data_IF_186699106203
#
_entry.id   IF_186699106203
#
_cell.length_a   1.000
_cell.length_b   1.000
_cell.length_c   1.000
_cell.angle_alpha   90.00
_cell.angle_beta   90.00
_cell.angle_gamma   90.00
#
_symmetry.space_group_name_H-M   'P 1'
#
loop_
_entity.id
_entity.type
_entity.pdbx_description
1 polymer ?
#
# COMPACT_ATOMS: atom_id res chain seq x y z
N UNK A 1 -15.15 -27.04 10.26
CA UNK A 1 -14.83 -25.89 10.45
C UNK A 1 -15.40 -25.28 11.56
N UNK A 2 -13.89 -24.82 12.36
CA UNK A 2 -14.41 -23.91 13.75
C UNK A 2 -14.41 -22.58 13.34
N UNK A 3 -15.03 -21.78 12.75
CA UNK A 3 -15.27 -20.13 12.82
C UNK A 3 -14.99 -19.46 13.75
N UNK A 4 -14.41 -18.84 14.32
CA UNK A 4 -14.57 -17.69 15.40
C UNK A 4 -14.98 -16.78 14.93
N UNK A 5 -16.31 -16.15 15.58
CA UNK A 5 -17.53 -15.06 14.76
C UNK A 5 -16.80 -13.96 15.42
N UNK A 6 -16.40 -12.66 14.80
CA UNK A 6 -15.58 -11.22 14.93
C UNK A 6 -16.56 -10.56 16.56
N UNK A 7 -17.56 -11.19 16.36
CA UNK A 7 -17.97 -10.46 17.98
C UNK A 7 -17.14 -11.37 19.36
N UNK A 8 -16.81 -12.42 19.29
CA UNK A 8 -16.23 -13.50 19.82
C UNK A 8 -14.06 -12.38 19.59
N UNK A 9 -13.88 -12.28 18.02
CA UNK A 9 -12.65 -11.89 18.69
C UNK A 9 -12.64 -10.26 19.27
N UNK A 10 -13.42 -9.10 19.00
CA UNK A 10 -13.63 -7.98 19.70
C UNK A 10 -14.03 -8.09 20.80
N UNK A 11 -14.79 -8.88 21.35
CA UNK A 11 -14.92 -9.31 22.97
C UNK A 11 -13.37 -9.77 23.42
N UNK A 12 -12.59 -9.86 22.93
CA UNK A 12 -11.19 -10.74 23.43
C UNK A 12 -10.30 -9.51 23.17
N UNK A 13 -10.47 -8.38 22.13
CA UNK A 13 -9.33 -7.15 22.15
C UNK A 13 -9.64 -6.57 23.27
N UNK A 14 -10.97 -6.55 23.97
CA UNK A 14 -11.86 -5.68 24.88
C UNK A 14 -11.07 -5.99 26.06
N UNK A 15 -11.25 -7.13 26.15
CA UNK A 15 -11.12 -7.96 27.29
C UNK A 15 -9.41 -7.79 28.00
N UNK A 16 -8.72 -8.41 26.69
CA UNK A 16 -7.02 -8.56 26.82
C UNK A 16 -6.25 -7.25 26.34
N UNK A 17 -6.72 -6.47 25.73
CA UNK A 17 -5.46 -5.75 24.68
C UNK A 17 -5.37 -6.19 23.68
N UNK A 18 -3.98 -7.52 24.12
CA UNK A 18 -3.44 -8.33 23.27
C UNK A 18 -4.25 -9.43 23.13
N UNK A 19 -3.98 -9.65 21.58
CA UNK A 19 -4.72 -11.02 20.97
C UNK A 19 -3.56 -11.60 20.63
N UNK A 20 -3.39 -13.06 20.45
CA UNK A 20 -2.17 -13.80 20.11
C UNK A 20 -3.50 -14.69 19.19
N UNK A 21 -3.36 -14.89 17.96
CA UNK A 21 -3.76 -16.25 16.98
C UNK A 21 -3.18 -16.86 17.59
N UNK A 22 -3.58 -18.59 17.47
CA UNK A 22 -2.67 -19.50 17.30
C UNK A 22 -2.90 -21.15 16.54
N UNK A 23 -2.29 -20.97 15.40
CA UNK A 23 -2.17 -22.47 14.91
C UNK A 23 -2.22 -23.83 15.46
N UNK A 24 -3.51 -24.14 15.45
CA UNK A 24 -3.41 -25.80 16.09
C UNK A 24 -2.59 -26.41 15.10
N UNK A 25 -1.09 -26.50 15.61
CA UNK A 25 -0.67 -28.02 15.20
C UNK A 25 -1.19 -28.66 16.47
N UNK A 26 -1.53 -30.22 16.01
CA UNK A 26 -1.76 -31.25 16.71
C UNK A 26 -0.33 -31.65 17.50
N UNK A 27 0.34 -30.76 18.52
CA UNK A 27 0.86 -31.59 19.50
C UNK A 27 0.40 -31.12 21.08
N UNK A 28 0.16 -31.68 21.92
CA UNK A 28 -0.11 -31.93 23.36
C UNK A 28 1.31 -31.50 24.20
N UNK A 29 1.23 -30.17 24.64
CA UNK A 29 2.09 -29.94 25.71
C UNK A 29 2.91 -28.45 25.21
N UNK A 30 2.53 -27.48 25.68
CA UNK A 30 3.19 -26.34 26.48
C UNK A 30 2.65 -25.31 27.14
N UNK A 31 2.67 -24.95 27.96
CA UNK A 31 2.54 -24.37 29.42
C UNK A 31 3.51 -23.11 28.71
N UNK A 32 3.07 -21.63 28.61
CA UNK A 32 3.68 -20.59 29.21
C UNK A 32 2.67 -19.46 29.38
N UNK A 33 2.64 -18.58 29.82
CA UNK A 33 1.76 -17.53 30.72
C UNK A 33 1.87 -16.48 29.30
N UNK A 34 0.98 -16.72 28.09
CA UNK A 34 0.47 -14.82 26.93
C UNK A 34 -0.93 -15.20 26.79
N UNK A 35 -2.01 -15.52 27.07
CA UNK A 35 -3.46 -15.18 27.17
C UNK A 35 -3.52 -14.96 25.35
N UNK A 36 -3.20 -16.35 24.68
CA UNK A 36 -3.32 -16.57 23.51
C UNK A 36 -4.76 -16.90 23.21
N UNK A 37 -5.41 -16.19 22.46
CA UNK A 37 -6.92 -16.83 21.91
C UNK A 37 -6.63 -17.72 20.73
N UNK A 38 -6.82 -19.00 20.57
CA UNK A 38 -6.52 -20.09 20.03
C UNK A 38 -7.58 -19.67 18.58
N UNK A 39 -7.38 -18.88 17.56
CA UNK A 39 -8.03 -18.90 16.32
C UNK A 39 -7.61 -19.92 15.40
N UNK A 40 -8.36 -21.15 14.95
CA UNK A 40 -7.95 -22.20 14.20
C UNK A 40 -8.41 -20.96 12.51
N UNK A 41 -7.57 -21.32 11.47
CA UNK A 41 -8.11 -21.16 9.83
C UNK A 41 -9.32 -20.81 10.04
N UNK A 42 -10.13 -20.07 10.02
CA UNK A 42 -11.97 -19.82 9.65
C UNK A 42 -11.78 -18.68 8.70
N UNK A 43 -13.28 -18.91 8.41
CA UNK A 43 -13.59 -17.17 7.16
C UNK A 43 -14.17 -16.78 8.92
N UNK A 44 -14.02 -15.18 8.68
CA UNK A 44 -14.71 -14.59 9.45
C UNK A 44 -15.85 -13.43 8.60
N UNK A 45 -17.19 -12.93 9.34
CA UNK A 45 -18.45 -12.78 8.84
C UNK A 45 -19.08 -11.01 9.33
N UNK A 46 -17.95 -10.57 9.47
CA UNK A 46 -18.63 -8.94 9.68
C UNK A 46 -18.20 -8.21 9.15
N UNK A 47 -18.69 -7.29 8.82
CA UNK A 47 -17.96 -6.03 8.17
C UNK A 47 -16.53 -5.09 8.91
N UNK A 48 -16.37 -5.56 10.30
CA UNK A 48 -15.39 -3.92 11.11
C UNK A 48 -14.88 -5.21 12.06
N UNK A 49 -13.79 -5.07 12.22
CA UNK A 49 -12.98 -5.52 13.70
C UNK A 49 -11.53 -4.38 13.86
N UNK A 50 -12.12 -3.30 15.12
CA UNK A 50 -11.42 -2.29 15.09
C UNK A 50 -10.20 -2.67 16.49
N UNK A 51 -9.64 -2.42 16.51
CA UNK A 51 -8.05 -2.51 16.99
C UNK A 51 -7.60 -0.68 16.97
N UNK A 52 -8.14 -0.63 18.61
CA UNK A 52 -7.64 0.83 18.88
C UNK A 52 -6.78 0.48 19.92
N UNK A 53 -7.08 1.79 21.00
CA UNK A 53 -5.57 2.18 21.73
C UNK A 53 -5.20 0.99 22.80
N UNK A 54 -4.27 0.74 22.92
CA UNK A 54 -3.14 0.00 23.19
C UNK A 54 -3.53 -1.54 22.76
N UNK A 55 -4.42 -2.07 21.70
CA UNK A 55 -4.86 -3.14 21.54
C UNK A 55 -3.73 -3.75 20.28
N UNK A 56 -3.55 -4.85 20.59
CA UNK A 56 -2.76 -5.88 19.24
C UNK A 56 -2.90 -7.15 18.90
N UNK A 57 -3.49 -7.31 17.49
CA UNK A 57 -3.16 -8.34 16.92
C UNK A 57 -1.90 -8.86 16.42
N UNK A 58 -1.79 -10.57 17.16
CA UNK A 58 -0.27 -11.01 16.99
C UNK A 58 -0.83 -12.33 15.87
N UNK A 59 -0.66 -12.28 14.70
CA UNK A 59 -0.26 -13.11 13.94
C UNK A 59 0.90 -14.47 14.08
N UNK A 60 0.83 -15.55 14.42
CA UNK A 60 1.63 -16.26 14.38
C UNK A 60 1.80 -16.75 13.15
N UNK A 61 3.30 -17.09 12.56
CA UNK A 61 3.89 -17.82 11.14
C UNK A 61 2.63 -19.09 10.96
N UNK A 62 2.47 -18.94 9.84
CA UNK A 62 1.84 -20.02 9.01
C UNK A 62 -0.23 -19.85 9.26
N UNK A 63 -0.31 -18.90 10.02
CA UNK A 63 -1.52 -18.61 10.17
C UNK A 63 -2.57 -17.90 9.44
N UNK A 64 -3.65 -17.85 8.99
CA UNK A 64 -4.13 -17.06 7.68
C UNK A 64 -5.37 -17.08 8.46
N UNK A 65 -5.62 -15.90 7.89
CA UNK A 65 -7.10 -14.84 8.41
C UNK A 65 -7.71 -14.93 7.09
N UNK A 66 -9.06 -14.85 6.92
CA UNK A 66 -9.72 -14.76 5.58
C UNK A 66 -10.66 -13.74 5.39
N UNK A 67 -10.72 -12.78 5.41
CA UNK A 67 -11.80 -12.17 5.47
C UNK A 67 -12.60 -12.33 4.51
N UNK A 68 -13.78 -13.05 4.47
CA UNK A 68 -15.14 -12.38 3.19
C UNK A 68 -15.89 -11.40 3.36
N UNK A 69 -16.54 -10.91 2.47
CA UNK A 69 -17.77 -10.11 2.31
C UNK A 69 -16.72 -8.46 2.69
N UNK A 70 -17.82 -8.05 3.07
CA UNK A 70 -16.81 -6.06 3.25
C UNK A 70 -15.88 -6.41 4.66
N UNK A 71 -15.45 -7.31 4.85
CA UNK A 71 -14.81 -7.17 6.07
C UNK A 71 -13.21 -6.83 5.91
N UNK A 72 -13.37 -5.93 6.80
CA UNK A 72 -11.80 -5.13 6.87
C UNK A 72 -11.58 -4.88 8.86
N UNK A 73 -10.12 -4.96 8.84
CA UNK A 73 -9.92 -4.55 9.85
C UNK A 73 -9.41 -3.24 10.07
N UNK A 74 -9.97 -2.33 11.07
CA UNK A 74 -10.04 -0.89 11.24
C UNK A 74 -8.88 -0.56 12.48
N UNK A 75 -7.33 0.52 12.09
CA UNK A 75 -6.39 0.17 13.41
C UNK A 75 -7.29 1.85 13.64
N UNK A 76 -6.96 2.43 14.88
CA UNK A 76 -7.33 3.71 15.46
C UNK A 76 -6.58 3.61 16.37
N UNK A 77 -6.31 5.10 17.12
CA UNK A 77 -4.81 5.58 18.26
C UNK A 77 -3.71 4.72 17.70
N UNK A 78 -3.49 4.17 18.94
CA UNK A 78 -2.20 3.49 18.89
C UNK A 78 -2.41 1.86 18.72
N UNK A 79 -3.34 1.31 18.05
CA UNK A 79 -3.52 0.18 17.61
C UNK A 79 -3.00 -0.53 16.53
N UNK A 80 -2.67 -1.79 16.97
CA UNK A 80 -1.47 -2.80 16.15
C UNK A 80 -2.00 -3.81 15.40
N UNK A 81 -1.13 -4.49 14.21
CA UNK A 81 -1.52 -5.77 13.91
C UNK A 81 0.13 -5.90 13.52
N UNK A 82 0.66 -6.91 14.24
CA UNK A 82 1.61 -7.57 13.57
C UNK A 82 1.90 -9.04 13.63
N UNK A 83 2.59 -9.58 12.64
CA UNK A 83 3.30 -11.09 12.42
C UNK A 83 4.62 -11.16 13.17
N UNK A 84 4.31 -12.82 13.69
CA UNK A 84 5.58 -13.06 14.58
C UNK A 84 6.76 -13.48 13.37
N UNK A 85 6.84 -13.61 11.90
CA UNK A 85 7.69 -14.25 11.01
C UNK A 85 7.05 -13.22 9.69
N UNK A 86 7.94 -12.49 9.40
CA UNK A 86 7.55 -11.89 7.89
C UNK A 86 6.98 -12.98 6.83
N UNK A 87 6.71 -12.72 5.97
CA UNK A 87 5.80 -13.46 4.97
C UNK A 87 5.52 -14.47 4.86
N UNK A 88 4.68 -14.97 6.50
CA UNK A 88 4.12 -15.99 6.26
C UNK A 88 2.88 -16.07 7.57
N UNK A 89 2.56 -14.71 8.09
CA UNK A 89 1.57 -14.42 8.88
C UNK A 89 0.83 -13.88 7.76
N UNK A 90 -0.58 -14.28 7.74
CA UNK A 90 -1.26 -13.57 6.42
C UNK A 90 -2.75 -13.47 6.88
N UNK A 91 -3.03 -12.34 5.93
CA UNK A 91 -4.09 -11.73 5.92
C UNK A 91 -4.62 -11.89 4.51
N UNK A 92 -5.75 -12.52 4.24
CA UNK A 92 -6.33 -13.39 3.04
C UNK A 92 -7.26 -11.97 2.77
N UNK A 93 -7.96 -11.25 1.89
CA UNK A 93 -9.29 -10.83 0.90
C UNK A 93 -10.12 -11.61 0.11
N UNK A 94 -11.38 -11.91 0.21
CA UNK A 94 -12.27 -12.87 -0.63
C UNK A 94 -12.84 -11.71 -2.07
N UNK A 95 -12.23 -11.54 -2.91
CA UNK A 95 -12.48 -10.45 -3.80
C UNK A 95 -14.29 -11.34 -4.61
N UNK A 96 -13.98 -11.79 -4.48
CA UNK A 96 -15.81 -12.83 -4.89
C UNK A 96 -16.81 -12.53 -4.18
N UNK A 97 -16.82 -12.19 -3.12
CA UNK A 97 -18.58 -11.81 -1.96
C UNK A 97 -18.43 -10.10 -2.23
N UNK A 98 -17.60 -9.24 -2.51
CA UNK A 98 -18.05 -7.71 -2.67
C UNK A 98 -16.39 -6.90 -2.96
N UNK A 99 -16.74 -6.60 -4.73
CA UNK A 99 -15.65 -5.40 -5.18
C UNK A 99 -15.65 -4.00 -4.17
N UNK A 100 -14.15 -3.69 -3.94
CA UNK A 100 -13.85 -3.21 -3.31
C UNK A 100 -13.70 -2.99 -1.72
N UNK A 101 -12.80 -4.19 -1.40
CA UNK A 101 -12.76 -4.66 -0.15
C UNK A 101 -11.15 -4.06 0.09
N UNK A 102 -11.10 -3.40 1.16
CA UNK A 102 -9.97 -2.87 1.97
C UNK A 102 -9.47 -4.24 3.32
N UNK A 103 -8.16 -4.73 3.32
CA UNK A 103 -7.97 -5.94 4.23
C UNK A 103 -7.76 -4.75 5.28
N UNK A 104 -7.23 -3.94 5.55
CA UNK A 104 -6.82 -2.84 6.54
C UNK A 104 -7.15 -1.52 6.30
N UNK A 105 -8.15 -1.09 7.36
CA UNK A 105 -7.87 0.68 7.17
C UNK A 105 -7.24 0.96 8.49
N UNK A 106 -6.55 2.10 8.32
CA UNK A 106 -6.14 3.13 9.41
C UNK A 106 -7.06 3.89 9.65
N UNK A 107 -7.63 4.39 11.03
CA UNK A 107 -8.47 5.89 10.80
C UNK A 107 -8.23 6.55 12.16
N UNK A 108 -7.64 8.07 12.10
CA UNK A 108 -7.61 8.59 13.50
C UNK A 108 -6.17 7.85 14.29
N UNK A 109 -5.14 7.62 13.21
CA UNK A 109 -4.39 6.70 13.57
C UNK A 109 -3.50 7.71 14.37
N UNK A 110 -2.81 7.34 15.61
CA UNK A 110 -1.54 8.05 16.44
C UNK A 110 -0.93 7.15 16.94
N UNK A 111 0.09 6.76 15.68
CA UNK A 111 1.12 5.74 16.02
C UNK A 111 0.72 4.28 15.91
N UNK A 112 -0.61 3.76 15.04
CA UNK A 112 -1.09 2.76 14.80
C UNK A 112 0.52 1.99 13.86
N UNK A 113 0.65 0.71 14.29
CA UNK A 113 2.15 0.07 13.60
C UNK A 113 1.06 -1.31 13.02
N UNK A 114 1.61 -1.90 11.29
CA UNK A 114 1.48 -2.96 10.95
C UNK A 114 2.80 -3.25 10.51
N UNK A 115 3.53 -4.60 11.52
CA UNK A 115 4.45 -5.01 10.72
C UNK A 115 4.84 -6.65 10.51
N UNK A 116 5.63 -7.37 9.53
CA UNK A 116 5.62 -8.25 9.42
C UNK A 116 4.29 -9.46 8.86
N UNK A 117 3.92 -8.34 8.01
CA UNK A 117 2.80 -9.47 7.52
C UNK A 117 3.01 -9.51 6.02
N UNK A 118 1.81 -10.42 5.40
CA UNK A 118 1.46 -10.83 3.66
C UNK A 118 -0.24 -10.48 3.87
N UNK A 119 -0.41 -9.33 3.08
CA UNK A 119 -1.19 -9.10 2.83
C UNK A 119 -1.87 -9.34 1.41
N UNK A 120 -2.73 -10.12 1.25
CA UNK A 120 -3.22 -11.23 -0.31
C UNK A 120 -4.75 -11.42 -0.99
N UNK A 121 -4.86 -11.62 -1.68
CA UNK A 121 -5.78 -12.05 -2.54
C UNK A 121 -5.66 -13.54 -2.18
N UNK A 122 -7.26 -14.47 -2.21
CA UNK A 122 -6.91 -15.96 -2.98
C UNK A 122 -6.97 -16.61 -3.90
N UNK A 123 -6.86 -15.88 -5.03
CA UNK A 123 -7.48 -16.21 -6.19
C UNK A 123 -5.59 -15.78 -6.96
N UNK A 124 -5.68 -16.75 -7.86
CA UNK A 124 -4.64 -16.41 -8.91
C UNK A 124 -5.17 -16.01 -10.13
N UNK A 125 -4.27 -14.79 -10.47
CA UNK A 125 -4.32 -13.47 -11.31
C UNK A 125 -5.30 -14.35 -12.82
N UNK A 126 -5.47 -15.35 -13.13
CA UNK A 126 -5.87 -15.85 -14.43
C UNK A 126 -7.32 -15.44 -15.01
N UNK A 127 -8.13 -15.13 -14.46
CA UNK A 127 -9.27 -14.47 -14.93
C UNK A 127 -10.01 -13.02 -14.51
N UNK A 128 -9.92 -12.83 -15.54
CA UNK A 128 -11.42 -11.46 -15.91
C UNK A 128 -12.40 -11.09 -14.87
N UNK A 129 -12.02 -11.10 -13.57
CA UNK A 129 -12.91 -10.55 -12.28
C UNK A 129 -12.18 -8.72 -12.52
N UNK A 130 -12.49 -8.66 -12.52
CA UNK A 130 -12.62 -6.96 -12.51
C UNK A 130 -12.27 -6.84 -10.61
N UNK A 131 -11.17 -7.32 -10.47
CA UNK A 131 -10.53 -7.36 -8.47
C UNK A 131 -10.34 -5.47 -8.19
N UNK A 132 -11.12 -5.15 -7.15
CA UNK A 132 -11.18 -3.96 -6.43
C UNK A 132 -10.30 -4.13 -5.25
N UNK A 133 -9.77 -5.03 -4.94
CA UNK A 133 -9.50 -5.47 -3.67
C UNK A 133 -8.15 -4.56 -3.36
N UNK A 134 -8.29 -3.43 -1.97
CA UNK A 134 -7.03 -2.78 -1.51
C UNK A 134 -6.61 -3.58 -0.35
N UNK A 135 -5.40 -3.58 -0.30
CA UNK A 135 -4.18 -4.21 1.00
C UNK A 135 -4.39 -3.48 2.77
N UNK A 136 -4.06 -1.87 1.42
CA UNK A 136 -4.24 -1.09 3.19
C UNK A 136 -4.89 0.51 2.24
N UNK A 137 -5.66 0.62 3.48
CA UNK A 137 -6.11 2.26 2.89
C UNK A 137 -5.64 2.93 4.57
N UNK A 138 -5.00 3.87 4.19
CA UNK A 138 -4.79 5.02 5.70
C UNK A 138 -5.65 6.32 4.87
N UNK A 139 -6.58 6.67 5.98
CA UNK A 139 -7.56 7.52 5.98
C UNK A 139 -6.77 8.93 6.34
N UNK A 140 -7.07 10.45 6.05
CA UNK A 140 -6.64 11.54 6.62
C UNK A 140 -7.40 11.49 8.00
N UNK A 141 -6.00 12.52 8.41
CA UNK A 141 -6.19 12.87 10.14
C UNK A 141 -5.03 12.39 11.50
N UNK A 142 -3.75 11.78 10.82
CA UNK A 142 -2.90 11.46 11.48
C UNK A 142 -1.92 12.51 11.99
N UNK A 143 -2.27 13.28 12.99
CA UNK A 143 -1.25 14.63 13.11
C UNK A 143 0.15 13.13 13.85
N UNK A 144 -0.46 12.09 14.28
CA UNK A 144 1.04 11.51 14.34
C UNK A 144 1.38 9.83 13.47
N UNK A 145 2.42 9.50 13.22
CA UNK A 145 2.94 8.63 12.26
C UNK A 145 2.71 7.35 12.31
N UNK A 146 1.84 6.92 11.14
CA UNK A 146 1.39 5.52 11.38
C UNK A 146 2.50 4.79 10.80
N UNK A 147 2.99 3.15 10.94
CA UNK A 147 4.32 3.06 10.95
C UNK A 147 3.80 1.50 10.29
N UNK A 148 3.96 1.08 8.78
CA UNK A 148 4.04 -0.12 7.98
C UNK A 148 5.46 -0.33 7.83
N UNK A 149 5.83 -1.52 8.46
CA UNK A 149 7.27 -2.44 8.12
C UNK A 149 7.07 -3.52 7.99
N UNK A 150 8.04 -3.75 7.34
CA UNK A 150 8.21 -5.19 6.78
C UNK A 150 6.39 -6.33 6.11
N UNK A 151 6.10 -5.68 5.31
CA UNK A 151 4.75 -5.89 4.70
C UNK A 151 5.03 -6.20 2.92
N UNK A 152 4.14 -7.55 2.99
CA UNK A 152 4.30 -7.97 1.83
C UNK A 152 2.77 -7.63 1.03
N UNK A 153 2.44 -7.55 -0.42
CA UNK A 153 1.25 -7.49 -1.11
C UNK A 153 1.31 -8.53 -2.20
N UNK A 154 0.27 -8.89 -1.99
CA UNK A 154 0.07 -10.33 -3.25
C UNK A 154 -1.23 -10.12 -4.17
N UNK A 155 -1.00 -9.70 -5.28
CA UNK A 155 -2.08 -10.44 -6.00
C UNK A 155 -3.72 -9.29 -6.01
N UNK A 156 -3.25 -8.59 -5.48
CA UNK A 156 -4.16 -7.38 -5.26
C UNK A 156 -4.17 -5.79 -6.01
N UNK A 157 -5.61 -5.38 -6.24
CA UNK A 157 -5.73 -4.18 -7.37
C UNK A 157 -4.77 -3.25 -6.46
N UNK A 158 -5.19 -2.54 -5.81
CA UNK A 158 -4.61 -1.41 -5.14
C UNK A 158 -3.43 -2.09 -4.05
N UNK A 159 -2.13 -1.86 -3.78
CA UNK A 159 -1.10 -2.46 -2.44
C UNK A 159 -1.57 -1.37 -1.59
N UNK A 160 -1.14 -0.01 -1.23
CA UNK A 160 -1.61 0.96 -0.42
C UNK A 160 -1.85 2.12 -0.65
N UNK A 161 -3.32 2.90 -0.14
CA UNK A 161 -3.76 4.09 -0.49
C UNK A 161 -3.94 5.20 0.26
N UNK A 162 -3.20 5.99 0.32
CA UNK A 162 -2.29 7.04 1.50
C UNK A 162 -3.62 8.42 1.14
N UNK A 163 -4.47 8.92 1.78
CA UNK A 163 -4.70 10.31 2.15
C UNK A 163 -4.07 11.02 3.64
N UNK A 164 -3.84 10.02 4.61
CA UNK A 164 -3.12 10.93 5.75
C UNK A 164 -1.88 11.07 5.38
N UNK A 165 -0.78 11.64 6.74
CA UNK A 165 0.10 12.72 6.49
C UNK A 165 1.13 11.92 7.24
N UNK A 166 2.61 12.12 7.00
CA UNK A 166 3.74 11.88 8.07
C UNK A 166 3.52 10.27 8.43
N UNK A 167 3.18 9.54 7.63
CA UNK A 167 3.46 7.68 7.73
C UNK A 167 4.88 7.31 7.38
N UNK A 168 5.16 6.41 7.89
CA UNK A 168 6.17 6.34 7.69
C UNK A 168 6.47 4.39 7.21
N UNK A 169 6.94 4.05 5.97
CA UNK A 169 6.53 2.84 5.00
C UNK A 169 7.80 2.56 4.85
N UNK A 170 8.86 1.11 5.62
CA UNK A 170 9.81 0.43 5.55
C UNK A 170 9.49 -1.00 4.84
N UNK A 171 10.61 -1.58 4.28
CA UNK A 171 10.42 -3.10 3.64
C UNK A 171 9.36 -3.58 2.91
N UNK A 172 9.09 -2.59 2.07
CA UNK A 172 7.79 -3.35 0.88
C UNK A 172 7.81 -3.98 0.46
N UNK A 173 7.11 -4.98 0.49
CA UNK A 173 7.35 -6.10 -1.06
C UNK A 173 5.44 -5.95 -1.92
N UNK A 174 5.40 -5.49 -3.14
CA UNK A 174 4.69 -5.77 -3.81
C UNK A 174 4.99 -6.81 -5.19
N UNK A 175 3.83 -7.86 -5.58
CA UNK A 175 3.53 -8.73 -5.92
C UNK A 175 2.66 -9.01 -7.19
N UNK A 176 2.55 -9.02 -8.15
CA UNK A 176 1.59 -8.97 -8.76
C UNK A 176 0.57 -8.46 -8.42
N UNK A 177 0.24 -6.94 -8.39
CA UNK A 177 -0.10 -5.82 -7.42
C UNK A 177 -0.33 -4.77 -8.91
N UNK A 178 -1.24 -3.85 -9.21
CA UNK A 178 -2.16 -3.16 -9.84
C UNK A 178 -1.97 -3.66 -11.73
N UNK A 179 -1.76 -4.99 -11.62
CA UNK A 179 -1.71 -5.89 -12.63
C UNK A 179 -2.52 -5.31 -14.13
N UNK A 180 -3.07 -4.21 -14.06
CA UNK A 180 -4.15 -3.68 -15.10
C UNK A 180 -3.20 -2.91 -16.28
N UNK A 181 -2.68 -3.46 -17.59
CA UNK A 181 -2.34 -3.14 -18.16
C UNK A 181 -2.90 -2.97 -19.60
N UNK A 182 -3.13 -1.68 -19.77
CA UNK A 182 -3.99 -0.81 -20.99
C UNK A 182 -2.97 -0.04 -21.34
N UNK A 183 -2.09 0.40 -21.07
CA UNK A 183 -0.47 0.99 -21.89
C UNK A 183 -0.75 2.26 -21.54
N UNK A 184 -1.87 2.94 -21.12
CA UNK A 184 -2.05 4.74 -20.65
C UNK A 184 -2.69 4.54 -19.43
N UNK A 185 -1.87 5.30 -18.50
CA UNK A 185 -2.09 5.41 -17.45
C UNK A 185 -3.28 6.77 -17.59
N UNK A 186 -3.86 6.41 -15.98
CA UNK A 186 -4.82 7.48 -15.75
C UNK A 186 -5.40 6.74 -14.47
N UNK A 187 -6.40 7.78 -13.69
CA UNK A 187 -6.84 8.30 -12.70
C UNK A 187 -7.09 6.99 -12.12
N UNK A 188 -7.53 5.88 -12.45
CA UNK A 188 -8.80 5.07 -12.28
C UNK A 188 -7.76 4.02 -12.26
N UNK A 189 -6.60 3.76 -12.85
CA UNK A 189 -5.65 2.67 -13.23
C UNK A 189 -5.30 2.56 -11.42
N UNK A 190 -5.18 1.16 -11.07
CA UNK A 190 -4.77 0.48 -9.85
C UNK A 190 -3.46 0.71 -9.89
N UNK A 191 -2.69 1.15 -8.36
CA UNK A 191 -1.34 1.27 -8.28
C UNK A 191 -0.87 0.50 -6.89
N UNK A 192 0.00 -0.47 -6.94
CA UNK A 192 0.79 -0.46 -5.63
C UNK A 192 1.03 0.30 -4.84
N UNK A 193 1.21 1.78 -4.76
CA UNK A 193 1.00 2.99 -3.62
C UNK A 193 0.70 4.25 -4.21
N UNK A 194 -0.95 4.59 -3.39
CA UNK A 194 -1.55 5.88 -4.76
C UNK A 194 -1.00 6.67 -2.96
N UNK A 195 -0.72 7.94 -3.67
CA UNK A 195 -0.74 8.90 -2.51
C UNK A 195 -1.87 9.76 -2.97
N UNK A 196 -2.93 10.73 -2.15
CA UNK A 196 -3.80 11.19 -2.63
C UNK A 196 -3.79 12.60 -1.74
N UNK A 197 -3.42 13.73 -1.92
CA UNK A 197 -3.51 14.59 -1.13
C UNK A 197 -2.84 14.70 0.27
N UNK A 198 -1.61 13.89 0.23
CA UNK A 198 -0.92 12.82 1.13
C UNK A 198 0.46 13.81 1.19
N UNK A 199 0.80 14.02 2.27
CA UNK A 199 1.93 15.24 2.86
C UNK A 199 3.15 14.19 3.52
N UNK A 200 4.50 14.63 3.78
CA UNK A 200 5.45 14.35 4.68
C UNK A 200 5.58 12.74 4.53
N UNK A 201 5.03 11.89 4.01
CA UNK A 201 5.62 10.59 4.12
C UNK A 201 6.82 10.31 3.90
N UNK A 202 7.30 8.71 4.05
CA UNK A 202 8.75 8.71 4.00
C UNK A 202 8.68 7.18 3.64
N UNK A 203 8.56 6.58 2.78
CA UNK A 203 8.94 5.85 2.74
C UNK A 203 10.62 4.88 1.76
N UNK A 204 11.23 3.75 3.06
CA UNK A 204 11.91 3.27 2.55
C UNK A 204 12.21 1.94 1.71
N UNK A 205 13.19 1.32 0.96
CA UNK A 205 12.82 0.30 -0.01
C UNK A 205 12.05 -0.79 -0.12
N UNK A 206 11.25 -0.15 -0.98
CA UNK A 206 10.15 -0.73 -1.68
C UNK A 206 10.65 -1.64 -3.13
N UNK A 207 10.62 -2.85 -2.76
CA UNK A 207 10.47 -3.61 -4.12
C UNK A 207 9.31 -3.89 -5.05
N UNK A 208 9.20 -4.38 -5.91
CA UNK A 208 7.99 -4.34 -6.60
C UNK A 208 7.87 -4.96 -8.20
N UNK A 209 7.88 -6.26 -8.03
CA UNK A 209 7.67 -7.32 -9.33
C UNK A 209 6.99 -8.33 -9.53
N UNK A 210 7.02 -8.73 -10.88
CA UNK A 210 5.70 -9.61 -10.96
C UNK A 210 4.70 -9.03 -11.51
N UNK A 211 4.32 -7.92 -11.97
CA UNK A 211 3.14 -6.77 -11.63
C UNK A 211 3.89 -6.00 -13.40
N UNK A 212 3.03 -7.13 -14.80
CA UNK A 212 2.56 -6.40 -16.09
C UNK A 212 1.84 -5.46 -15.83
N UNK A 213 2.02 -4.43 -16.48
CA UNK A 213 1.33 -3.12 -16.98
C UNK A 213 1.33 -2.06 -15.71
N UNK A 214 2.02 -2.24 -14.07
CA UNK A 214 1.89 -1.70 -13.11
C UNK A 214 2.21 -0.46 -12.35
N UNK A 215 1.46 0.14 -12.08
CA UNK A 215 2.46 1.66 -11.68
C UNK A 215 2.13 1.38 -10.61
N UNK A 216 3.67 1.38 -9.79
CA UNK A 216 4.18 1.43 -8.64
C UNK A 216 4.04 2.58 -7.55
N UNK A 217 3.94 3.84 -8.15
CA UNK A 217 3.78 5.09 -7.26
C UNK A 217 2.65 5.91 -8.37
N UNK A 218 1.82 6.24 -7.64
CA UNK A 218 0.40 7.36 -7.96
C UNK A 218 0.81 8.33 -7.37
N UNK A 219 0.85 9.53 -7.40
CA UNK A 219 0.56 10.92 -6.74
C UNK A 219 -0.41 11.65 -7.35
N UNK A 220 -1.45 11.78 -6.95
CA UNK A 220 -2.04 13.24 -7.01
C UNK A 220 -2.49 14.04 -5.96
N UNK A 221 -3.19 15.03 -6.53
CA UNK A 221 -3.78 15.98 -5.75
C UNK A 221 -2.25 16.50 -5.05
N UNK A 222 -2.70 17.30 -3.69
CA UNK A 222 -1.49 18.34 -3.01
C UNK A 222 -0.90 17.12 -2.27
N UNK A 223 0.43 16.67 -2.99
CA UNK A 223 1.89 15.54 -2.66
C UNK A 223 2.70 16.09 -2.21
N UNK A 224 3.04 16.93 -1.36
CA UNK A 224 4.42 17.66 -0.56
C UNK A 224 5.35 16.89 0.35
N UNK A 225 6.66 17.16 0.12
CA UNK A 225 7.31 16.52 1.05
C UNK A 225 7.36 15.58 1.45
N UNK A 226 7.22 14.16 0.48
CA UNK A 226 6.89 12.94 0.70
C UNK A 226 8.84 12.83 0.07
N UNK A 227 9.18 11.57 0.70
CA UNK A 227 10.19 10.96 0.66
C UNK A 227 10.65 9.39 0.55
N UNK A 228 10.69 9.23 -0.64
CA UNK A 228 10.82 7.65 -1.50
C UNK A 228 11.90 6.99 -1.84
N UNK A 229 12.52 6.59 -1.07
CA UNK A 229 13.90 5.68 -1.01
C UNK A 229 13.94 4.38 -1.38
N UNK A 230 15.06 4.38 -2.43
CA UNK A 230 15.06 2.69 -2.98
C UNK A 230 13.90 2.17 -3.43
N UNK A 231 13.23 2.31 -4.37
CA UNK A 231 12.55 1.57 -4.99
C UNK A 231 13.05 0.64 -6.33
N UNK A 232 13.15 -0.60 -5.87
CA UNK A 232 13.64 -1.40 -7.32
C UNK A 232 12.25 -1.80 -7.89
N UNK A 233 12.48 -1.71 -9.04
CA UNK A 233 11.18 -2.63 -10.29
C UNK A 233 11.40 -3.49 -10.97
N UNK A 234 10.93 -4.93 -10.93
CA UNK A 234 11.11 -5.61 -12.33
C UNK A 234 9.73 -6.11 -12.97
N UNK A 235 9.62 -4.92 -13.97
CA UNK A 235 8.17 -5.38 -14.68
C UNK A 235 8.59 -6.99 -15.63
N UNK A 236 7.45 -7.66 -15.94
CA UNK A 236 7.59 -8.81 -16.69
C UNK A 236 6.74 -8.36 -17.87
N UNK A 237 7.33 -8.87 -18.89
CA UNK A 237 6.04 -8.73 -20.06
C UNK A 237 5.49 -7.63 -20.89
N UNK A 238 5.80 -6.36 -21.07
CA UNK A 238 6.16 -5.62 -21.91
C UNK A 238 5.53 -5.54 -22.94
N UNK A 239 3.50 -5.18 -23.32
CA UNK A 239 3.18 -5.24 -24.27
C UNK A 239 3.16 -4.00 -24.82
N UNK A 240 3.43 -3.00 -24.26
CA UNK A 240 3.27 -1.31 -24.63
C UNK A 240 4.85 -1.03 -25.61
N UNK A 241 4.36 -0.30 -26.54
CA UNK A 241 4.99 -0.06 -27.40
C UNK A 241 6.34 0.63 -27.20
N UNK A 242 5.75 1.80 -26.25
CA UNK A 242 6.60 2.86 -25.53
C UNK A 242 7.15 2.79 -24.36
N UNK A 243 6.48 1.82 -23.67
CA UNK A 243 6.91 1.14 -21.98
C UNK A 243 5.69 1.03 -20.91
N UNK A 244 5.95 0.23 -20.18
CA UNK A 244 4.65 0.19 -19.60
C UNK A 244 4.69 1.58 -18.21
N UNK A 245 3.55 2.08 -17.92
CA UNK A 245 3.96 3.64 -17.20
C UNK A 245 4.07 2.97 -15.46
N UNK A 246 5.35 2.77 -15.11
CA UNK A 246 5.82 2.33 -13.93
C UNK A 246 5.61 3.48 -12.69
N UNK A 247 5.69 4.86 -13.04
CA UNK A 247 5.40 6.17 -12.13
C UNK A 247 4.67 6.94 -12.48
N UNK A 248 3.39 7.44 -12.35
CA UNK A 248 2.71 8.31 -12.21
C UNK A 248 2.12 9.32 -11.95
N UNK A 249 2.40 10.05 -12.04
CA UNK A 249 2.37 12.13 -10.96
C UNK A 249 1.45 12.30 -11.73
N UNK A 250 0.13 12.58 -11.14
CA UNK A 250 -0.69 13.95 -11.53
C UNK A 250 -0.54 14.74 -10.67
N UNK A 251 -0.17 16.29 -10.67
CA UNK A 251 -0.54 16.78 -9.72
C UNK A 251 -1.87 18.11 -9.80
N UNK A 252 -2.49 19.14 -9.55
CA UNK A 252 -3.50 19.60 -9.45
C UNK A 252 -2.71 21.05 -9.44
N UNK A 253 -3.11 21.84 -9.68
CA UNK A 253 -2.77 23.52 -9.59
C UNK A 253 -3.54 24.05 -8.52
N UNK A 254 -3.16 24.85 -7.87
CA UNK A 254 -3.53 26.01 -6.12
C UNK A 254 -4.26 26.78 -7.34
N UNK A 255 -5.30 27.63 -6.23
CA UNK A 255 -6.16 28.74 -6.91
C UNK A 255 -5.15 29.78 -7.48
N UNK A 256 -3.98 30.06 -7.40
CA UNK A 256 -3.35 30.98 -7.69
C UNK A 256 -2.17 30.40 -9.27
N UNK A 257 -2.21 28.63 -9.29
CA UNK A 257 -1.75 28.08 -10.34
C UNK A 257 -0.60 28.01 -9.93
N UNK A 258 -0.40 27.73 -8.91
CA UNK A 258 1.39 27.11 -8.17
C UNK A 258 0.70 25.15 -8.12
N UNK A 259 1.66 24.31 -8.58
CA UNK A 259 1.80 23.49 -8.61
C UNK A 259 1.88 22.62 -6.91
N UNK A 260 0.95 22.03 -6.92
CA UNK A 260 0.28 21.08 -5.75
C UNK A 260 1.46 19.85 -5.10
N UNK A 261 2.70 19.39 -5.93
CA UNK A 261 3.62 18.79 -5.91
C UNK A 261 4.71 19.20 -5.99
N UNK A 262 5.76 20.08 -4.43
CA UNK A 262 6.62 20.17 -3.94
C UNK A 262 7.48 19.74 -3.60
N UNK A 263 8.87 19.80 -3.63
CA UNK A 263 9.62 19.47 -2.49
C UNK A 263 9.32 17.25 -1.95
N UNK A 264 9.14 17.16 -3.33
CA UNK A 264 8.70 15.53 -2.94
C UNK A 264 10.39 14.86 -3.42
N UNK A 265 10.85 13.92 -2.74
CA UNK A 265 12.61 13.66 -3.17
C UNK A 265 12.02 11.77 -3.77
N UNK A 266 12.75 11.25 -4.58
CA UNK A 266 12.17 10.45 -5.42
C UNK A 266 13.49 9.60 -6.02
N UNK A 267 13.93 8.67 -5.00
CA UNK A 267 15.66 7.85 -5.14
C UNK A 267 14.95 6.52 -5.99
N UNK A 268 15.15 5.86 -7.23
CA UNK A 268 14.94 4.76 -7.61
C UNK A 268 15.70 4.18 -8.49
N UNK A 269 15.85 2.72 -8.77
CA UNK A 269 16.85 2.23 -9.30
C UNK A 269 15.21 1.01 -9.98
N UNK A 270 14.90 1.96 -11.22
CA UNK A 270 13.65 1.06 -12.02
C UNK A 270 14.67 0.88 -13.37
N UNK A 271 14.34 -0.75 -13.91
CA UNK A 271 14.91 -0.92 -14.75
C UNK A 271 13.54 -1.03 -15.63
N UNK A 272 13.60 -0.48 -16.96
CA UNK A 272 12.69 -0.22 -18.17
C UNK A 272 11.49 0.56 -17.91
N UNK A 273 11.11 1.08 -16.63
CA UNK A 273 9.92 1.96 -16.27
C UNK A 273 9.86 3.15 -16.90
N UNK A 274 8.45 3.31 -17.44
CA UNK A 274 8.35 4.72 -17.82
C UNK A 274 7.89 5.28 -16.65
N UNK A 275 8.31 6.81 -16.90
CA UNK A 275 7.82 7.94 -16.13
C UNK A 275 6.57 8.99 -16.42
N UNK A 276 5.13 8.87 -16.06
CA UNK A 276 4.73 9.42 -16.13
C UNK A 276 4.53 10.69 -15.27
N UNK A 277 4.33 12.40 -16.02
CA UNK A 277 4.25 13.63 -15.06
C UNK A 277 3.47 14.78 -16.13
N UNK A 278 2.42 14.27 -15.24
CA UNK A 278 0.84 14.93 -15.86
C UNK A 278 0.43 16.28 -14.97
N UNK A 279 0.05 17.64 -15.74
CA UNK A 279 -0.13 18.84 -14.96
C UNK A 279 -1.57 19.59 -15.64
N UNK A 280 -2.10 19.53 -15.04
CA UNK A 280 -3.46 19.82 -15.73
C UNK A 280 -3.23 21.48 -15.65
N UNK A 281 -3.80 22.41 -17.44
CA UNK A 281 -4.10 23.32 -17.31
C UNK A 281 -2.42 24.10 -17.71
N UNK A 282 -2.66 25.15 -19.05
CA UNK A 282 -1.88 26.06 -19.44
C UNK A 282 -0.43 26.60 -18.57
N UNK A 283 0.65 26.92 -19.22
CA UNK A 283 1.81 27.44 -19.52
C UNK A 283 2.25 27.52 -17.76
N UNK A 284 3.18 26.66 -17.61
CA UNK A 284 4.16 26.42 -16.79
C UNK A 284 5.16 27.67 -16.68
N UNK A 285 5.43 28.03 -16.04
CA UNK A 285 6.90 29.25 -15.85
C UNK A 285 8.37 28.56 -15.63
N UNK A 286 8.91 28.28 -16.43
CA UNK A 286 10.27 27.42 -15.96
C UNK A 286 11.19 27.53 -14.74
N UNK A 287 9.84 27.99 -13.54
CA UNK A 287 11.01 27.92 -12.60
C UNK A 287 9.56 27.44 -11.08
N UNK A 288 8.97 26.74 -11.43
CA UNK A 288 7.75 26.47 -10.80
C UNK A 288 7.46 25.04 -10.45
N UNK A 289 8.40 23.96 -11.47
CA UNK A 289 8.58 22.66 -11.08
C UNK A 289 10.18 22.64 -10.64
N UNK A 290 9.96 22.20 -9.19
CA UNK A 290 10.82 21.26 -8.85
C UNK A 290 10.93 19.87 -7.80
N UNK A 291 10.18 18.98 -8.67
CA UNK A 291 10.39 17.73 -8.55
C UNK A 291 12.04 17.01 -8.76
N UNK A 292 12.59 16.43 -7.34
CA UNK A 292 13.69 15.87 -7.88
C UNK A 292 13.65 14.56 -7.87
N UNK A 293 13.68 14.40 -9.32
CA UNK A 293 13.70 12.60 -9.55
C UNK A 293 15.22 12.49 -9.88
N UNK A 294 15.79 11.51 -8.73
CA UNK A 294 17.25 10.90 -8.82
C UNK A 294 17.09 9.48 -9.24
N UNK A 295 17.20 9.49 -10.52
CA UNK A 295 16.74 7.89 -11.15
C UNK A 295 18.50 7.63 -11.20
N UNK A 296 18.94 6.12 -10.69
CA UNK A 296 20.08 5.63 -10.89
C UNK A 296 20.45 4.75 -12.27
N UNK A 297 19.23 4.82 -13.14
CA UNK A 297 19.51 4.23 -14.62
C UNK A 297 18.52 5.51 -15.67
N UNK A 298 19.01 5.00 -16.82
CA UNK A 298 18.04 5.78 -18.06
C UNK A 298 16.65 6.23 -17.85
N UNK A 299 15.99 7.34 -17.59
CA UNK A 299 14.47 7.36 -17.80
C UNK A 299 15.23 7.44 -19.41
N UNK A 300 13.92 6.44 -19.89
CA UNK A 300 13.54 6.40 -21.49
C UNK A 300 13.18 6.95 -22.27
N UNK A 301 11.91 8.17 -21.26
CA UNK A 301 11.19 8.20 -22.25
C UNK A 301 10.28 9.30 -21.09
N UNK A 302 9.97 10.80 -21.32
CA UNK A 302 9.59 11.49 -20.66
C UNK A 302 8.68 11.60 -21.57
N UNK A 303 7.53 11.96 -21.18
CA UNK A 303 6.28 12.87 -21.99
C UNK A 303 5.88 13.95 -21.24
N UNK A 304 5.91 15.25 -21.57
CA UNK A 304 5.44 16.15 -20.92
C UNK A 304 4.05 16.64 -21.67
N UNK A 305 2.92 16.60 -21.97
CA UNK A 305 1.72 17.05 -22.10
C UNK A 305 1.60 18.68 -21.86
N UNK A 306 3.01 19.19 -22.02
CA UNK A 306 2.97 20.79 -21.87
C UNK A 306 3.80 21.61 -22.69
N UNK A 307 3.06 22.36 -23.26
CA UNK A 307 3.85 23.01 -24.17
C UNK A 307 4.73 24.31 -24.06
N UNK A 308 6.05 23.86 -23.45
CA UNK A 308 7.07 25.46 -23.43
C UNK A 308 7.90 25.16 -21.88
N UNK A 309 8.04 24.37 -21.40
CA UNK A 309 8.18 24.55 -20.22
C UNK A 309 9.82 23.90 -20.12
N UNK A 310 10.80 24.13 -19.49
CA UNK A 310 11.74 24.18 -18.74
C UNK A 310 11.58 23.28 -17.87
N UNK A 311 11.92 21.49 -17.64
CA UNK A 311 12.41 20.87 -16.43
C UNK A 311 13.42 20.63 -16.24
N UNK A 312 13.49 20.72 -15.20
CA UNK A 312 14.88 20.52 -14.28
C UNK A 312 14.94 18.99 -13.63
N UNK A 313 15.05 18.34 -14.77
CA UNK A 313 15.96 16.66 -14.36
C UNK A 313 16.40 16.62 -14.23
N UNK A 314 17.49 17.04 -12.73
CA UNK A 314 18.74 16.82 -12.29
C UNK A 314 19.29 15.42 -12.43
N UNK A 315 19.42 14.72 -13.39
CA UNK A 315 20.27 13.90 -13.47
C UNK A 315 21.34 14.04 -12.56
N UNK A 316 21.21 13.41 -11.06
CA UNK A 316 22.36 12.88 -10.36
C UNK A 316 23.03 11.93 -10.35
N UNK A 317 24.31 12.62 -11.18
CA UNK A 317 25.55 11.87 -11.06
C UNK A 317 26.19 11.27 -9.81
N UNK A 318 26.36 10.16 -9.65
CA UNK A 318 27.12 9.62 -8.31
C UNK A 318 28.52 10.37 -8.29
#
# INVERSE_FOLDING_TARGET
>A
MNEISCSELQQKLDQYGTVCIIKKFLDQNQSDFDYSLRIKEGDMNCNEINIGTDQELKLPADVFIKLKDNNTFVLSDNGKISGTHFATSLIGIDPLSSPGNTAIEMEDCNGCEISNLTIRTNFKPDSLLNQTSTGLEISGGNDDSAIVDMVKFDGLDNGIIINGHNNEFNDLEFKNVATKDDCDASDDDPSAIAMMDSNHNVFNNISHFKSPGAITLKMKGNCNLNEINNITLEQDGNDCPDGEPSLYIRTDLDANGNILLNNNILNTNMNNGLVILEIPGSSLSSGDIQALICASNTITHFDSVCNGADYNLINCSN
#
